data_IF_119554918427
#
_entry.id   IF_119554918427
#
_cell.length_a   1.000
_cell.length_b   1.000
_cell.length_c   1.000
_cell.angle_alpha   90.00
_cell.angle_beta   90.00
_cell.angle_gamma   90.00
#
_symmetry.space_group_name_H-M   'P 1'
#
loop_
_entity.id
_entity.type
_entity.pdbx_description
1 polymer ?
#
# COMPACT_ATOMS: atom_id res chain seq x y z
N UNK A 1 -14.62 -18.20 6.63
CA UNK A 1 -14.76 -16.73 6.26
C UNK A 1 -14.14 -15.56 7.43
N UNK A 2 -13.23 -15.01 7.43
CA UNK A 2 -12.93 -13.94 8.22
C UNK A 2 -13.79 -13.51 8.98
N UNK A 3 -13.96 -12.97 10.37
CA UNK A 3 -15.11 -12.16 10.89
C UNK A 3 -13.81 -11.10 11.15
N UNK A 4 -14.34 -10.13 9.65
CA UNK A 4 -14.50 -8.46 10.08
C UNK A 4 -15.21 -7.57 11.02
N UNK A 5 -16.11 -8.12 11.85
CA UNK A 5 -16.40 -7.22 12.83
C UNK A 5 -16.03 -7.63 14.22
N UNK A 6 -15.13 -8.70 14.41
CA UNK A 6 -13.84 -9.20 15.42
C UNK A 6 -12.65 -8.47 15.53
N UNK A 7 -12.28 -8.35 16.45
CA UNK A 7 -10.86 -8.43 16.62
C UNK A 7 -10.29 -9.19 16.26
N UNK A 8 -9.03 -8.57 15.24
CA UNK A 8 -8.53 -6.94 15.14
C UNK A 8 -9.05 -6.05 14.32
N UNK A 9 -9.96 -6.06 13.98
CA UNK A 9 -10.26 -5.25 12.68
C UNK A 9 -11.53 -4.20 12.85
N UNK A 10 -12.75 -4.69 13.99
CA UNK A 10 -13.62 -4.26 14.16
C UNK A 10 -14.64 -2.87 13.04
N UNK A 11 -14.11 -3.95 12.05
CA UNK A 11 -15.27 -3.00 11.10
C UNK A 11 -16.57 -2.76 10.91
N UNK A 12 -16.60 -1.68 10.60
CA UNK A 12 -18.15 -1.26 10.46
C UNK A 12 -19.16 -1.86 9.22
N UNK A 13 -20.40 -1.81 9.42
CA UNK A 13 -21.41 -2.52 7.96
C UNK A 13 -20.93 -1.74 7.12
N UNK A 14 -20.68 -0.25 7.00
CA UNK A 14 -20.23 0.27 5.69
C UNK A 14 -18.67 -0.48 5.75
N UNK A 15 -17.68 -0.12 6.27
CA UNK A 15 -16.36 -0.78 5.66
C UNK A 15 -16.04 -2.09 5.33
N UNK A 16 -16.97 -3.12 5.71
CA UNK A 16 -17.39 -4.35 5.27
C UNK A 16 -17.61 -4.47 3.66
N UNK A 17 -18.81 -4.09 3.57
CA UNK A 17 -19.84 -3.73 2.45
C UNK A 17 -18.81 -3.06 1.41
N UNK A 18 -17.83 -2.12 1.45
CA UNK A 18 -16.50 -1.60 0.64
C UNK A 18 -15.65 -2.44 0.40
N UNK A 19 -15.15 -3.57 1.65
CA UNK A 19 -14.12 -4.94 1.42
C UNK A 19 -15.15 -5.46 0.75
N UNK A 20 -16.16 -6.57 0.58
CA UNK A 20 -16.30 -6.98 -0.23
C UNK A 20 -17.13 -6.95 -1.86
N UNK A 21 -17.15 -5.91 -1.48
CA UNK A 21 -17.78 -5.01 -3.18
C UNK A 21 -16.05 -4.50 -4.02
N UNK A 22 -15.29 -3.87 -3.28
CA UNK A 22 -13.98 -4.22 -4.03
C UNK A 22 -13.41 -5.09 -4.30
N UNK A 23 -13.80 -6.59 -3.62
CA UNK A 23 -12.76 -8.01 -4.05
C UNK A 23 -13.91 -8.82 -4.80
N UNK A 24 -15.07 -8.12 -4.71
CA UNK A 24 -15.62 -8.94 -5.71
C UNK A 24 -15.44 -8.23 -7.25
N UNK A 25 -15.04 -7.24 -7.27
CA UNK A 25 -15.13 -6.32 -8.54
C UNK A 25 -13.54 -6.49 -9.00
N UNK A 26 -12.69 -7.09 -8.20
CA UNK A 26 -11.24 -7.67 -8.61
C UNK A 26 -11.00 -8.72 -9.64
N UNK A 27 -10.15 -8.30 -10.93
CA UNK A 27 -9.67 -9.61 -11.60
C UNK A 27 -9.10 -10.18 -10.80
N UNK A 28 -8.48 -11.25 -11.31
CA UNK A 28 -7.33 -12.14 -10.54
C UNK A 28 -6.12 -12.20 -10.83
N UNK A 29 -5.44 -10.99 -11.50
CA UNK A 29 -4.42 -10.14 -11.34
C UNK A 29 -4.21 -9.26 -10.36
N UNK A 30 -5.45 -8.24 -10.39
CA UNK A 30 -6.01 -7.55 -9.09
C UNK A 30 -5.26 -8.26 -8.23
N UNK A 31 -6.28 -9.15 -7.90
CA UNK A 31 -6.25 -10.55 -6.50
C UNK A 31 -4.76 -10.73 -6.55
N UNK A 32 -4.05 -11.28 -7.13
CA UNK A 32 -3.05 -11.54 -7.10
C UNK A 32 -2.05 -10.44 -6.72
N UNK A 33 -2.33 -9.76 -7.11
CA UNK A 33 -1.28 -8.14 -7.25
C UNK A 33 -1.31 -8.09 -5.76
N UNK A 34 -2.17 -7.63 -4.95
CA UNK A 34 -2.63 -7.40 -3.40
C UNK A 34 -2.47 -8.34 -2.44
N UNK A 35 -1.87 -9.18 -3.02
CA UNK A 35 -0.81 -10.22 -2.37
C UNK A 35 0.39 -9.34 -1.61
N UNK A 36 1.22 -8.78 -2.67
CA UNK A 36 2.51 -8.50 -2.54
C UNK A 36 2.61 -6.96 -1.92
N UNK A 37 3.67 -7.01 -1.22
CA UNK A 37 3.99 -5.77 -0.41
C UNK A 37 5.24 -5.83 -1.11
N UNK A 38 5.61 -4.99 -1.64
CA UNK A 38 7.43 -5.07 -2.67
C UNK A 38 8.12 -3.70 -1.82
N UNK A 39 9.22 -4.13 -2.14
CA UNK A 39 10.56 -3.28 -1.71
C UNK A 39 10.45 -1.58 -2.11
N UNK A 40 10.25 -0.42 -1.58
CA UNK A 40 10.81 0.66 -2.54
C UNK A 40 11.78 1.41 -2.46
N UNK A 41 12.66 1.71 -3.47
CA UNK A 41 14.40 1.27 -3.67
C UNK A 41 14.26 2.86 -4.28
N UNK A 42 13.48 3.68 -4.95
CA UNK A 42 13.51 4.69 -5.61
C UNK A 42 12.35 5.68 -5.46
N UNK A 43 12.38 6.68 -5.57
CA UNK A 43 11.34 7.87 -6.07
C UNK A 43 10.89 7.97 -7.44
N UNK A 44 11.29 7.67 -8.05
CA UNK A 44 11.20 7.56 -9.51
C UNK A 44 9.97 7.69 -10.28
N UNK A 45 9.31 8.49 -10.72
CA UNK A 45 7.69 8.43 -11.17
C UNK A 45 7.34 7.09 -11.65
N UNK A 46 7.75 6.56 -12.72
CA UNK A 46 7.75 5.63 -13.66
C UNK A 46 7.73 4.16 -13.01
N UNK A 47 8.74 4.05 -12.20
CA UNK A 47 9.11 2.85 -11.43
C UNK A 47 7.84 3.02 -10.35
N UNK A 48 7.67 3.65 -9.61
CA UNK A 48 6.48 4.03 -9.04
C UNK A 48 5.37 3.44 -9.63
N UNK A 49 4.75 4.61 -10.70
CA UNK A 49 3.52 3.88 -11.23
C UNK A 49 3.64 2.67 -12.07
N UNK A 50 4.43 1.73 -12.42
CA UNK A 50 4.17 -0.12 -12.43
C UNK A 50 4.18 -0.23 -11.12
N UNK A 51 4.41 -0.28 -9.95
CA UNK A 51 4.18 -0.65 -8.89
C UNK A 51 2.70 -0.73 -8.62
N UNK A 52 1.91 0.87 -8.44
CA UNK A 52 0.69 1.12 -8.26
C UNK A 52 -0.05 -0.11 -9.58
N UNK A 53 0.41 0.96 -10.45
CA UNK A 53 -0.57 0.53 -11.76
C UNK A 53 -0.69 -0.66 -12.79
N UNK A 54 0.65 -0.97 -13.09
CA UNK A 54 0.66 -2.51 -13.87
C UNK A 54 0.60 -3.42 -12.75
N UNK A 55 1.62 -3.45 -11.67
CA UNK A 55 1.77 -4.48 -10.88
C UNK A 55 0.68 -4.45 -9.54
N UNK A 56 0.27 -3.47 -9.57
CA UNK A 56 -1.19 -3.34 -8.24
C UNK A 56 -1.04 -3.92 -7.20
N UNK A 57 -0.05 -3.55 -6.65
CA UNK A 57 0.78 -3.85 -5.52
C UNK A 57 -0.23 -3.61 -4.18
N UNK A 58 -0.47 -4.76 -3.54
CA UNK A 58 -1.79 -4.37 -2.32
C UNK A 58 -0.12 -3.36 -1.26
N UNK A 59 1.25 -3.57 -0.97
CA UNK A 59 1.35 -2.68 -0.19
C UNK A 59 2.82 -2.32 -0.81
N UNK A 60 3.77 -1.46 -0.57
CA UNK A 60 5.00 -0.88 -0.26
C UNK A 60 6.08 -0.42 1.19
N UNK A 61 7.14 -1.49 1.43
CA UNK A 61 7.81 -1.39 2.35
C UNK A 61 8.83 0.32 2.11
N UNK A 62 8.67 1.63 2.83
CA UNK A 62 9.47 1.94 2.17
C UNK A 62 11.18 1.78 3.35
N UNK A 63 11.99 2.14 2.28
CA UNK A 63 13.52 1.89 3.06
C UNK A 63 13.35 3.58 3.50
N UNK A 64 14.92 3.33 4.42
CA UNK A 64 15.30 4.88 4.70
C UNK A 64 15.88 5.77 3.18
N UNK A 65 15.31 6.80 3.33
CA UNK A 65 15.60 8.14 1.95
C UNK A 65 14.92 9.21 2.52
N UNK A 66 15.56 10.81 1.75
CA UNK A 66 15.04 11.50 2.55
C UNK A 66 13.75 12.25 2.53
N UNK A 67 13.15 12.41 3.60
CA UNK A 67 11.85 12.55 3.79
C UNK A 67 10.98 13.23 2.56
N UNK A 68 11.48 14.29 2.08
CA UNK A 68 10.95 14.77 0.89
C UNK A 68 10.95 13.41 -0.57
N UNK A 69 11.68 12.72 -0.52
CA UNK A 69 11.68 11.83 -1.61
C UNK A 69 10.48 10.61 -1.45
N UNK A 70 10.87 10.35 0.10
CA UNK A 70 9.51 9.71 0.73
C UNK A 70 8.04 10.36 0.68
N UNK A 71 7.85 11.18 0.26
CA UNK A 71 6.74 11.99 0.61
C UNK A 71 6.43 11.92 -0.92
N UNK A 72 7.11 12.40 -1.70
CA UNK A 72 6.91 11.87 -3.53
C UNK A 72 6.16 10.38 -3.56
N UNK A 73 6.93 9.49 -2.87
CA UNK A 73 6.92 8.23 -3.42
C UNK A 73 5.44 7.64 -2.53
N UNK A 74 4.83 8.53 -1.64
CA UNK A 74 3.46 8.13 -1.09
C UNK A 74 2.60 9.01 -1.90
N UNK A 75 2.46 10.04 -2.42
CA UNK A 75 1.72 10.43 -2.72
C UNK A 75 1.55 10.35 -4.15
N UNK A 76 2.98 9.83 -5.22
CA UNK A 76 2.85 8.85 -6.51
C UNK A 76 2.12 7.76 -6.52
N UNK A 77 2.46 6.87 -5.25
CA UNK A 77 1.90 5.59 -5.59
C UNK A 77 0.29 6.03 -4.90
N UNK A 78 -0.08 6.08 -4.37
CA UNK A 78 -1.77 6.81 -3.89
C UNK A 78 -2.87 6.94 -5.10
N UNK A 79 -2.17 8.22 -5.96
CA UNK A 79 -2.69 9.34 -6.88
C UNK A 79 -2.53 7.51 -7.68
N UNK A 80 -1.92 6.75 -8.03
CA UNK A 80 -1.96 5.71 -9.51
C UNK A 80 -2.45 4.71 -9.12
N UNK A 81 -2.39 4.32 -7.66
CA UNK A 81 -3.65 3.00 -7.04
C UNK A 81 -4.71 3.10 -7.35
N UNK A 82 -5.66 2.03 -7.75
CA UNK A 82 -6.68 1.72 -7.54
C UNK A 82 -7.41 1.54 -6.63
N UNK A 83 -6.51 0.60 -5.76
CA UNK A 83 -7.04 0.61 -4.21
C UNK A 83 -6.21 1.05 -3.77
N UNK A 84 -6.69 1.66 -2.45
CA UNK A 84 -5.42 2.10 -1.44
C UNK A 84 -4.28 1.92 -1.13
N UNK A 85 -2.46 1.94 -1.41
CA UNK A 85 -1.82 0.75 -1.26
C UNK A 85 -1.26 0.76 0.35
N UNK A 86 -1.22 0.13 1.29
CA UNK A 86 -0.61 -0.09 2.18
C UNK A 86 0.87 0.30 2.68
N UNK A 87 1.46 1.37 3.69
CA UNK A 87 2.81 2.00 3.34
C UNK A 87 3.17 1.55 4.74
N UNK A 88 4.22 0.69 4.60
CA UNK A 88 5.01 0.18 5.68
C UNK A 88 6.37 0.71 5.74
N UNK A 89 7.08 0.65 6.67
CA UNK A 89 8.34 0.87 7.17
C UNK A 89 9.00 0.30 8.61
N UNK A 90 10.19 0.21 8.80
CA UNK A 90 10.67 -0.74 10.18
C UNK A 90 11.12 0.45 11.28
N UNK A 91 10.19 1.40 11.51
CA UNK A 91 9.88 2.38 12.78
C UNK A 91 10.66 1.22 14.00
N UNK A 92 11.32 0.96 14.16
CA UNK A 92 11.92 0.27 15.02
C UNK A 92 12.89 1.41 16.04
N UNK A 93 13.33 2.32 15.07
CA UNK A 93 14.49 3.10 16.51
C UNK A 93 13.97 4.74 15.52
N UNK A 94 13.08 4.56 15.76
CA UNK A 94 12.15 6.26 15.21
C UNK A 94 12.18 6.25 14.25
N UNK A 95 12.26 7.73 13.57
CA UNK A 95 12.35 8.00 12.27
C UNK A 95 13.38 7.35 11.29
N UNK A 96 14.54 6.59 11.86
CA UNK A 96 15.55 6.38 10.63
C UNK A 96 15.13 5.21 9.98
N UNK A 97 14.24 4.32 10.23
CA UNK A 97 13.84 3.42 9.54
C UNK A 97 12.94 3.73 8.32
N UNK A 98 12.47 5.10 7.97
CA UNK A 98 12.20 5.61 6.82
C UNK A 98 12.59 6.70 6.27
N UNK A 99 12.92 7.93 6.89
CA UNK A 99 13.35 9.32 6.88
C UNK A 99 15.47 9.32 7.13
N UNK A 100 15.88 9.67 6.67
CA UNK A 100 17.13 10.06 6.89
C UNK A 100 17.06 12.04 6.58
N UNK A 101 17.40 12.52 7.51
CA UNK A 101 17.73 13.70 7.72
C UNK A 101 18.99 14.66 7.30
#
# INVERSE_FOLDING_TARGET
MVDLKAKPFNLSAEDIDWVERTLAGMTLDEKVGQLFCLVGYSDEEEYLKRLAAEYKAGGLMCRPMPARDILNTVQTLQRNAKIPMLIAANLEKGGSGIAEE
#
